data_IF_725750038433
#
_entry.id   IF_725750038433
#
_cell.length_a   1.000
_cell.length_b   1.000
_cell.length_c   1.000
_cell.angle_alpha   90.00
_cell.angle_beta   90.00
_cell.angle_gamma   90.00
#
_symmetry.space_group_name_H-M   'P 1'
#
loop_
_entity.id
_entity.type
_entity.pdbx_description
1 polymer ?
#
# COMPACT_ATOMS: atom_id res chain seq x y z
N UNK A 1 -32.41 6.32 6.35
CA UNK A 1 -31.88 4.89 6.80
C UNK A 1 -31.67 4.00 5.67
N UNK A 2 -30.94 3.54 5.00
CA UNK A 2 -30.35 2.88 3.74
C UNK A 2 -30.93 1.34 4.33
N UNK A 3 -31.80 1.01 3.01
CA UNK A 3 -31.91 -0.19 3.13
C UNK A 3 -31.05 -1.57 3.40
N UNK A 4 -30.69 -1.73 3.97
CA UNK A 4 -29.97 -3.21 4.32
C UNK A 4 -29.62 -4.36 3.47
N UNK A 5 -30.68 -4.64 2.51
CA UNK A 5 -30.91 -5.73 1.38
C UNK A 5 -29.67 -4.73 0.71
N UNK A 6 -29.97 -3.79 0.17
CA UNK A 6 -29.26 -2.83 -0.85
C UNK A 6 -27.92 -3.39 -0.51
N UNK A 7 -27.60 -2.82 0.86
CA UNK A 7 -26.19 -2.27 1.51
C UNK A 7 -25.29 -3.97 1.23
N UNK A 8 -26.48 -5.11 1.31
CA UNK A 8 -25.76 -6.67 1.56
C UNK A 8 -25.32 -6.78 -0.28
N UNK A 9 -26.11 -6.84 -1.26
CA UNK A 9 -26.30 -6.72 -2.88
C UNK A 9 -24.83 -6.56 -3.21
N UNK A 10 -24.64 -4.72 -2.69
CA UNK A 10 -23.33 -3.84 -3.14
C UNK A 10 -22.30 -4.51 -3.03
N UNK A 11 -22.10 -4.95 -1.42
CA UNK A 11 -21.00 -5.93 -1.18
C UNK A 11 -20.72 -7.14 -1.16
N UNK A 12 -21.85 -7.95 -1.65
CA UNK A 12 -21.57 -8.81 -2.38
C UNK A 12 -21.02 -9.52 -3.76
N UNK A 13 -21.66 -7.68 -4.45
CA UNK A 13 -21.24 -7.72 -5.54
C UNK A 13 -19.85 -7.03 -5.96
N UNK A 14 -19.49 -6.28 -4.95
CA UNK A 14 -17.88 -5.82 -5.24
C UNK A 14 -17.04 -6.85 -4.45
N UNK A 15 -17.28 -8.29 -3.79
CA UNK A 15 -16.86 -9.04 -3.39
C UNK A 15 -16.58 -9.93 -4.88
N UNK A 16 -17.38 -10.17 -5.65
CA UNK A 16 -17.41 -10.95 -6.68
C UNK A 16 -16.61 -10.45 -7.70
N UNK A 17 -16.63 -8.75 -7.92
CA UNK A 17 -15.56 -8.52 -8.68
C UNK A 17 -14.45 -8.65 -8.32
N UNK A 18 -14.11 -8.18 -7.48
CA UNK A 18 -12.69 -8.54 -6.25
C UNK A 18 -12.39 -10.56 -6.68
N UNK A 19 -13.11 -10.71 -6.82
CA UNK A 19 -12.66 -12.58 -6.39
C UNK A 19 -12.13 -12.79 -8.66
N UNK A 20 -13.07 -12.37 -9.49
CA UNK A 20 -12.83 -12.17 -10.82
C UNK A 20 -11.93 -11.71 -11.15
N UNK A 21 -10.97 -10.08 -10.44
CA UNK A 21 -9.93 -9.50 -10.83
C UNK A 21 -8.84 -10.75 -10.35
N UNK A 22 -9.00 -11.23 -9.06
CA UNK A 22 -8.04 -11.85 -8.72
C UNK A 22 -7.50 -13.10 -9.52
N UNK A 23 -8.47 -14.19 -9.99
CA UNK A 23 -8.76 -15.34 -10.71
C UNK A 23 -7.74 -14.88 -12.17
N UNK A 24 -8.48 -13.59 -12.52
CA UNK A 24 -8.03 -13.17 -14.01
C UNK A 24 -6.70 -13.20 -14.00
N UNK A 25 -6.04 -12.24 -13.16
CA UNK A 25 -4.59 -11.49 -13.37
C UNK A 25 -3.69 -12.77 -12.61
N UNK A 26 -3.93 -13.45 -12.02
CA UNK A 26 -3.19 -14.55 -11.14
C UNK A 26 -3.24 -15.89 -12.10
N UNK A 27 -3.61 -15.76 -13.13
CA UNK A 27 -3.88 -16.34 -14.28
C UNK A 27 -3.22 -15.98 -15.83
N UNK A 28 -2.99 -15.22 -15.47
CA UNK A 28 -2.55 -14.18 -16.98
C UNK A 28 -0.91 -14.36 -16.97
N UNK A 29 -0.30 -14.26 -17.91
CA UNK A 29 1.48 -14.41 -18.24
C UNK A 29 1.47 -13.18 -19.24
N UNK A 30 2.51 -12.77 -18.94
CA UNK A 30 2.99 -11.75 -20.37
C UNK A 30 4.63 -11.76 -20.46
N UNK A 31 5.41 -11.63 -21.08
CA UNK A 31 6.86 -11.51 -21.46
C UNK A 31 7.16 -10.63 -21.94
N UNK A 32 8.53 -10.69 -20.95
CA UNK A 32 9.29 -9.88 -20.53
C UNK A 32 11.07 -10.19 -21.65
N UNK A 33 11.32 -9.08 -22.05
CA UNK A 33 12.71 -8.89 -22.82
C UNK A 33 13.69 -7.56 -22.88
N UNK A 34 14.55 -7.61 -23.16
CA UNK A 34 15.17 -6.22 -23.20
C UNK A 34 14.83 -5.41 -23.58
N UNK A 35 13.91 -4.71 -24.60
CA UNK A 35 13.10 -4.89 -25.41
C UNK A 35 11.72 -3.71 -24.96
N UNK A 36 11.20 -4.96 -23.71
CA UNK A 36 9.85 -4.48 -23.63
C UNK A 36 8.81 -5.61 -23.03
N UNK A 37 7.86 -5.55 -22.69
CA UNK A 37 6.94 -5.99 -22.47
C UNK A 37 6.14 -6.86 -23.91
N UNK A 38 6.02 -8.33 -23.73
CA UNK A 38 4.88 -8.66 -24.74
C UNK A 38 3.72 -9.76 -24.21
N UNK A 39 2.68 -9.58 -25.09
CA UNK A 39 1.36 -10.00 -25.12
C UNK A 39 1.34 -11.97 -24.79
N UNK A 40 1.86 -12.20 -26.43
CA UNK A 40 2.44 -13.06 -26.27
C UNK A 40 3.90 -13.50 -27.28
N UNK A 41 4.34 -14.89 -27.01
CA UNK A 41 5.51 -15.16 -26.85
C UNK A 41 6.06 -14.95 -28.71
N UNK A 42 4.89 -15.18 -29.29
CA UNK A 42 5.19 -15.19 -31.15
C UNK A 42 5.54 -13.98 -31.84
N UNK A 43 4.79 -12.92 -30.57
CA UNK A 43 5.67 -11.58 -31.45
C UNK A 43 6.97 -11.09 -31.24
N UNK A 44 8.16 -12.21 -30.12
CA UNK A 44 9.24 -11.44 -29.73
C UNK A 44 10.08 -12.02 -30.79
N UNK A 45 10.98 -11.49 -31.17
CA UNK A 45 11.95 -11.99 -32.36
C UNK A 45 12.80 -13.03 -31.52
N UNK A 46 13.26 -14.32 -32.63
CA UNK A 46 13.83 -15.29 -31.88
C UNK A 46 15.43 -15.05 -31.47
N UNK A 47 16.01 -14.18 -31.47
CA UNK A 47 16.83 -13.83 -31.51
C UNK A 47 16.69 -12.59 -29.72
N UNK A 48 16.24 -12.72 -29.62
CA UNK A 48 15.96 -11.97 -28.20
C UNK A 48 15.52 -12.83 -26.75
N UNK A 49 16.67 -13.01 -25.97
CA UNK A 49 16.05 -13.59 -24.80
C UNK A 49 15.06 -13.53 -23.98
N UNK A 50 13.77 -14.26 -23.64
CA UNK A 50 12.74 -13.16 -22.90
C UNK A 50 12.53 -14.27 -21.84
N UNK A 51 11.65 -14.16 -20.54
CA UNK A 51 10.93 -14.81 -19.72
C UNK A 51 9.48 -14.46 -19.52
N UNK A 52 8.94 -15.77 -19.20
CA UNK A 52 7.56 -15.75 -18.75
C UNK A 52 7.39 -14.79 -17.21
N UNK A 53 6.72 -13.79 -17.31
CA UNK A 53 5.92 -13.50 -16.15
C UNK A 53 4.71 -13.61 -15.60
N UNK A 54 4.60 -13.72 -14.28
CA UNK A 54 3.41 -14.31 -13.66
C UNK A 54 3.05 -13.41 -12.89
N UNK A 55 1.56 -13.10 -12.37
CA UNK A 55 1.24 -11.98 -11.96
C UNK A 55 0.54 -12.86 -10.45
N UNK A 56 0.48 -12.17 -9.29
CA UNK A 56 0.33 -12.53 -8.16
C UNK A 56 -0.99 -11.02 -7.68
N UNK A 57 -2.41 -10.86 -7.44
CA UNK A 57 -2.39 -10.62 -6.41
C UNK A 57 -2.44 -10.50 -5.01
N UNK A 58 -1.68 -8.95 -4.52
CA UNK A 58 -1.28 -9.36 -3.24
C UNK A 58 -2.32 -8.47 -1.93
N UNK A 59 -3.22 -7.97 -2.40
CA UNK A 59 -3.88 -7.34 -1.48
C UNK A 59 -4.88 -6.44 -2.49
N UNK A 60 -6.51 -7.01 -1.99
CA UNK A 60 -7.67 -6.28 -2.45
C UNK A 60 -8.58 -5.15 -1.98
N UNK A 61 -8.69 -4.20 -1.72
CA UNK A 61 -10.27 -3.41 -1.19
C UNK A 61 -10.68 -2.37 -1.50
N UNK A 62 -12.05 -2.92 -1.49
CA UNK A 62 -13.32 -2.70 -1.96
C UNK A 62 -13.48 -2.54 -3.56
N UNK A 63 -12.74 -1.88 -4.42
CA UNK A 63 -12.89 -1.39 -5.71
C UNK A 63 -11.03 -1.56 -6.10
N UNK A 64 -10.04 -1.56 -5.41
CA UNK A 64 -9.02 -1.71 -5.90
C UNK A 64 -7.87 -2.94 -5.62
N UNK A 65 -7.10 -3.65 -6.42
CA UNK A 65 -5.96 -4.58 -6.10
C UNK A 65 -4.94 -4.06 -6.18
N UNK A 66 -4.18 -4.52 -5.73
CA UNK A 66 -2.46 -4.29 -5.59
C UNK A 66 -1.77 -5.75 -6.59
N UNK A 67 -0.83 -6.03 -7.04
CA UNK A 67 -0.69 -6.59 -8.29
C UNK A 67 0.97 -6.63 -8.07
N UNK A 68 1.74 -8.02 -7.99
CA UNK A 68 3.19 -7.74 -7.80
C UNK A 68 3.64 -9.23 -9.19
N UNK A 69 4.63 -8.98 -9.66
CA UNK A 69 4.80 -9.97 -10.74
C UNK A 69 5.85 -11.02 -9.96
N UNK A 70 5.07 -12.17 -9.90
CA UNK A 70 5.35 -13.63 -8.76
C UNK A 70 6.52 -14.14 -8.55
N UNK A 71 7.25 -13.95 -9.92
CA UNK A 71 9.05 -14.20 -10.49
C UNK A 71 9.92 -13.24 -10.49
N UNK A 72 9.47 -11.93 -9.58
CA UNK A 72 10.48 -10.69 -10.20
C UNK A 72 11.81 -11.10 -9.97
N UNK A 73 12.18 -12.24 -8.67
CA UNK A 73 14.01 -12.66 -8.30
C UNK A 73 14.32 -12.85 -9.60
N UNK A 74 13.83 -14.06 -10.43
CA UNK A 74 14.02 -14.90 -11.76
C UNK A 74 14.30 -13.65 -12.91
N UNK A 75 13.38 -12.83 -13.19
CA UNK A 75 13.39 -12.12 -14.02
C UNK A 75 14.31 -11.04 -13.98
N UNK A 76 15.17 -10.45 -12.83
CA UNK A 76 15.84 -9.68 -12.62
C UNK A 76 17.44 -9.89 -12.51
N UNK A 77 17.49 -11.54 -12.47
CA UNK A 77 18.54 -11.86 -12.60
C UNK A 77 18.50 -12.50 -13.94
N UNK A 78 17.84 -12.78 -14.77
CA UNK A 78 18.13 -13.05 -16.26
C UNK A 78 18.15 -12.32 -17.07
N UNK A 79 17.25 -10.64 -17.17
CA UNK A 79 17.07 -10.11 -18.06
C UNK A 79 18.56 -8.69 -17.77
N UNK A 80 17.05 -7.71 -16.92
CA UNK A 80 17.35 -6.51 -16.16
C UNK A 80 16.68 -5.93 -15.61
N UNK A 81 16.61 -5.21 -14.69
CA UNK A 81 15.71 -5.02 -13.73
C UNK A 81 14.66 -4.20 -14.64
N UNK A 82 13.24 -4.08 -13.97
CA UNK A 82 12.34 -3.48 -14.45
C UNK A 82 12.31 -1.89 -14.42
N UNK A 83 12.04 -0.93 -15.52
CA UNK A 83 11.77 0.11 -15.37
C UNK A 83 10.45 0.64 -15.01
N UNK A 84 10.05 1.97 -14.18
CA UNK A 84 8.76 2.25 -14.63
C UNK A 84 7.97 2.57 -15.63
N UNK A 85 8.26 2.31 -16.97
CA UNK A 85 7.81 2.14 -18.09
C UNK A 85 7.31 0.43 -18.37
N UNK A 86 8.20 -0.24 -18.04
CA UNK A 86 7.63 -1.60 -18.15
C UNK A 86 6.89 -2.20 -17.10
N UNK A 87 6.57 -1.73 -16.14
CA UNK A 87 5.68 -1.89 -15.16
C UNK A 87 4.32 -1.31 -15.45
N UNK A 88 4.84 0.03 -16.06
CA UNK A 88 3.06 1.29 -16.89
C UNK A 88 2.98 0.34 -17.70
N UNK A 89 3.61 -0.36 -18.49
CA UNK A 89 3.13 -1.09 -20.13
C UNK A 89 2.20 -2.44 -19.60
N UNK A 90 3.12 -3.08 -18.47
CA UNK A 90 2.25 -4.92 -17.63
C UNK A 90 0.86 -3.89 -17.25
N UNK A 91 1.18 -2.81 -16.46
CA UNK A 91 -0.48 -2.88 -16.00
C UNK A 91 -1.57 -1.88 -17.32
N UNK A 92 -1.32 -1.61 -18.13
CA UNK A 92 -2.13 -1.20 -19.12
C UNK A 92 -2.38 -2.56 -19.80
N UNK A 93 -1.47 -3.76 -20.26
CA UNK A 93 -2.16 -4.68 -20.69
C UNK A 93 -2.99 -5.50 -20.07
N UNK A 94 -2.82 -5.57 -18.39
CA UNK A 94 -3.77 -5.58 -17.53
C UNK A 94 -5.11 -5.67 -17.82
N UNK A 95 -4.85 -4.09 -17.28
CA UNK A 95 -6.35 -3.23 -17.31
C UNK A 95 -7.07 -3.38 -18.68
N UNK A 96 -6.28 -3.46 -19.38
CA UNK A 96 -7.70 -3.41 -20.99
C UNK A 96 -7.78 -4.63 -21.27
N UNK A 97 -6.86 -5.96 -20.98
CA UNK A 97 -8.13 -7.35 -20.54
C UNK A 97 -8.78 -7.51 -19.68
N UNK A 98 -8.46 -7.42 -18.98
CA UNK A 98 -9.50 -7.05 -17.43
C UNK A 98 -10.99 -6.74 -17.62
N UNK A 99 -10.96 -5.50 -18.16
CA UNK A 99 -11.70 -4.58 -18.52
C UNK A 99 -12.80 -4.84 -19.70
N UNK A 100 -12.44 -5.95 -21.18
CA UNK A 100 -12.61 -6.47 -21.22
C UNK A 100 -13.38 -7.65 -20.99
N UNK A 101 -12.60 -8.32 -20.54
CA UNK A 101 -13.35 -9.47 -19.13
C UNK A 101 -14.59 -9.27 -18.88
N UNK A 102 -14.30 -7.91 -18.15
CA UNK A 102 -16.25 -7.81 -17.52
C UNK A 102 -17.11 -8.08 -18.03
N UNK A 103 -17.00 -8.21 -19.37
CA UNK A 103 -18.36 -8.64 -20.42
C UNK A 103 -18.87 -9.62 -19.63
N UNK A 104 -18.05 -10.34 -19.88
CA UNK A 104 -18.54 -11.73 -19.21
C UNK A 104 -18.59 -11.97 -18.10
N UNK A 105 -17.68 -11.73 -17.09
CA UNK A 105 -18.35 -11.68 -15.57
C UNK A 105 -19.92 -10.81 -15.36
N UNK A 106 -20.63 -9.50 -15.95
CA UNK A 106 -21.57 -9.21 -15.95
C UNK A 106 -22.70 -10.33 -16.33
N UNK A 107 -22.55 -10.87 -17.61
CA UNK A 107 -22.94 -11.88 -18.63
C UNK A 107 -23.03 -13.25 -17.15
N UNK A 108 -22.12 -13.45 -16.84
CA UNK A 108 -21.98 -14.80 -16.23
C UNK A 108 -22.50 -14.88 -14.80
N UNK A 109 -21.94 -13.59 -14.30
CA UNK A 109 -22.17 -14.26 -12.89
C UNK A 109 -23.03 -13.44 -12.26
N UNK A 110 -23.39 -12.16 -13.21
CA UNK A 110 -24.28 -10.79 -12.35
C UNK A 110 -25.68 -11.11 -13.06
N UNK A 111 -25.92 -12.19 -14.56
CA UNK A 111 -26.57 -12.02 -15.05
C UNK A 111 -27.35 -10.86 -15.84
N UNK A 112 -26.21 -9.59 -16.15
CA UNK A 112 -26.57 -8.70 -16.88
C UNK A 112 -26.51 -8.43 -18.31
N UNK A 113 -27.07 -8.43 -19.35
CA UNK A 113 -26.27 -8.22 -20.99
C UNK A 113 -25.19 -7.56 -21.33
N UNK A 114 -25.13 -6.49 -20.70
CA UNK A 114 -23.83 -5.10 -20.54
C UNK A 114 -23.68 -5.05 -19.72
N UNK A 115 -21.67 -5.16 -19.95
CA UNK A 115 -21.06 -4.26 -18.83
C UNK A 115 -21.17 -2.76 -18.93
N UNK A 116 -22.10 -2.09 -18.24
CA UNK A 116 -21.48 -0.49 -18.20
C UNK A 116 -21.09 0.18 -16.77
N UNK A 117 -20.60 -0.34 -15.91
CA UNK A 117 -20.43 -0.24 -14.71
C UNK A 117 -19.07 -0.46 -14.29
N UNK A 118 -18.59 -1.36 -14.86
CA UNK A 118 -16.92 -2.30 -14.44
C UNK A 118 -15.70 -1.24 -15.36
N UNK A 119 -15.23 -0.96 -14.61
CA UNK A 119 -13.94 -0.14 -15.73
C UNK A 119 -12.66 -0.09 -14.44
N UNK A 120 -11.60 -0.75 -14.74
CA UNK A 120 -10.64 -0.68 -13.62
C UNK A 120 -9.35 0.00 -14.72
N UNK A 121 -8.46 0.83 -14.00
CA UNK A 121 -7.22 1.64 -14.79
C UNK A 121 -6.00 1.64 -13.59
N UNK A 122 -4.85 1.68 -14.36
CA UNK A 122 -3.71 1.89 -13.13
C UNK A 122 -3.83 2.97 -12.39
N UNK A 123 -3.70 3.18 -11.31
CA UNK A 123 -3.59 4.33 -10.11
C UNK A 123 -2.19 4.46 -10.00
N UNK A 124 -1.22 3.36 -9.65
CA UNK A 124 0.37 4.27 -9.04
C UNK A 124 0.81 2.87 -9.08
N UNK A 125 2.27 3.08 -9.15
CA UNK A 125 3.29 2.18 -10.00
C UNK A 125 4.46 2.42 -8.61
N UNK A 126 4.99 0.76 -7.76
CA UNK A 126 5.65 0.74 -6.72
C UNK A 126 6.61 -0.10 -7.18
N UNK A 127 7.87 0.58 -7.12
CA UNK A 127 9.36 -0.22 -7.26
C UNK A 127 9.60 -1.27 -6.23
N UNK A 128 9.01 -0.75 -4.83
CA UNK A 128 9.15 -1.67 -3.93
C UNK A 128 7.41 -1.67 -3.04
N UNK A 129 7.30 -2.74 -2.57
CA UNK A 129 5.90 -2.67 -1.62
C UNK A 129 5.98 -3.62 -0.55
N UNK A 130 5.44 -3.09 0.66
CA UNK A 130 5.80 -3.87 1.86
C UNK A 130 4.13 -4.03 3.11
N UNK A 131 4.10 -5.34 3.10
CA UNK A 131 2.58 -5.11 3.51
C UNK A 131 2.63 -6.29 4.66
N UNK A 132 2.20 -6.62 6.37
CA UNK A 132 2.47 -7.25 6.75
C UNK A 132 0.85 -7.56 6.89
N UNK A 133 0.05 -8.35 6.18
CA UNK A 133 -1.17 -8.88 6.76
C UNK A 133 -2.21 -8.26 7.27
N UNK A 134 -2.16 -7.13 7.32
CA UNK A 134 -2.98 -6.19 7.87
C UNK A 134 -4.31 -4.98 7.06
N UNK A 135 -5.29 -5.34 6.70
CA UNK A 135 -5.85 -4.39 5.50
C UNK A 135 -5.46 -3.04 5.80
N UNK A 136 -5.62 -2.33 5.13
CA UNK A 136 -5.42 -0.65 4.86
C UNK A 136 -3.81 -0.30 5.77
N UNK A 137 -3.06 -1.15 5.50
CA UNK A 137 -1.86 -1.13 6.20
C UNK A 137 -0.62 -1.40 5.55
N UNK A 138 0.02 -0.37 4.67
CA UNK A 138 1.37 -0.89 3.62
C UNK A 138 2.17 0.04 4.09
N UNK A 139 3.53 -0.05 3.60
CA UNK A 139 4.41 0.68 3.28
C UNK A 139 5.14 0.89 1.43
N UNK A 140 5.47 1.84 0.85
CA UNK A 140 6.13 1.54 -0.49
C UNK A 140 6.99 2.50 -0.76
N UNK A 141 7.83 2.15 -1.81
CA UNK A 141 8.61 3.28 -2.42
C UNK A 141 7.98 3.24 -4.30
N UNK A 142 8.48 4.32 -4.64
CA UNK A 142 7.78 4.68 -5.67
C UNK A 142 9.21 4.75 -6.88
N UNK A 143 8.81 4.44 -7.95
CA UNK A 143 10.35 4.87 -8.98
C UNK A 143 11.11 5.92 -9.06
N UNK A 144 10.48 6.85 -8.45
CA UNK A 144 11.28 8.10 -8.09
C UNK A 144 12.11 8.69 -6.44
N UNK A 145 11.77 6.97 -6.03
CA UNK A 145 12.07 6.79 -4.83
C UNK A 145 11.62 7.53 -3.95
N UNK A 146 10.81 7.49 -3.65
CA UNK A 146 9.61 8.48 -2.93
C UNK A 146 9.13 7.17 -1.90
N UNK A 147 9.37 6.98 -0.57
CA UNK A 147 8.86 6.37 0.66
C UNK A 147 7.05 7.15 0.79
N UNK A 148 6.09 6.30 0.93
CA UNK A 148 4.83 6.59 1.01
C UNK A 148 4.42 5.52 2.37
N UNK A 149 3.60 5.86 3.41
CA UNK A 149 2.95 4.91 4.20
C UNK A 149 1.29 4.96 4.44
N UNK A 150 0.78 4.00 4.71
CA UNK A 150 -0.79 4.24 4.68
C UNK A 150 -1.09 3.33 5.68
N UNK A 151 -2.18 3.97 6.69
CA UNK A 151 -2.28 3.15 7.58
C UNK A 151 -1.85 2.86 8.85
N UNK A 152 -0.12 3.24 8.72
CA UNK A 152 0.27 3.02 9.63
C UNK A 152 0.26 3.98 10.67
N UNK A 153 1.18 3.92 12.55
CA UNK A 153 1.04 4.63 13.30
C UNK A 153 1.97 6.12 13.13
N UNK A 154 3.13 5.97 12.14
CA UNK A 154 3.54 7.12 11.36
C UNK A 154 2.66 8.15 11.61
N UNK A 155 1.46 7.91 10.66
CA UNK A 155 0.42 8.60 10.17
C UNK A 155 -0.46 8.95 11.10
N UNK A 156 -0.54 8.56 11.99
CA UNK A 156 -1.53 8.76 13.26
C UNK A 156 -1.51 10.27 13.82
N UNK A 157 -2.00 10.89 14.22
CA UNK A 157 -2.17 12.57 15.14
C UNK A 157 -1.43 12.17 16.98
N UNK A 158 -2.30 11.05 16.63
CA UNK A 158 -2.39 10.19 18.14
C UNK A 158 -0.77 9.59 18.46
N UNK A 159 -0.43 8.90 17.55
CA UNK A 159 0.80 8.10 17.93
C UNK A 159 2.13 9.22 18.48
N UNK A 160 3.31 8.49 19.32
CA UNK A 160 4.09 9.27 20.38
C UNK A 160 4.98 9.68 19.01
N UNK A 161 6.10 10.57 19.22
CA UNK A 161 6.97 11.25 18.44
C UNK A 161 7.54 9.56 18.12
N UNK A 162 8.49 9.51 19.33
CA UNK A 162 9.61 8.16 19.27
C UNK A 162 8.89 7.16 18.28
N UNK A 163 7.61 6.45 18.32
CA UNK A 163 7.40 5.69 17.53
C UNK A 163 7.00 5.99 16.27
N UNK A 164 6.79 7.06 15.69
CA UNK A 164 6.77 7.92 14.45
C UNK A 164 8.20 8.09 13.95
N UNK A 165 9.52 7.78 14.32
CA UNK A 165 10.50 7.94 14.14
C UNK A 165 11.20 6.62 13.96
N UNK A 166 11.27 6.05 14.94
CA UNK A 166 11.20 4.30 15.06
C UNK A 166 10.40 3.44 13.69
N UNK A 167 9.03 3.83 13.65
CA UNK A 167 8.29 3.05 12.61
C UNK A 167 8.93 3.65 10.96
N UNK A 168 9.26 4.61 10.96
CA UNK A 168 9.78 5.21 9.99
C UNK A 168 10.98 4.93 9.97
N UNK A 169 12.33 4.76 10.06
CA UNK A 169 13.33 4.70 9.92
C UNK A 169 13.66 2.40 9.66
N UNK A 170 12.33 2.15 10.39
CA UNK A 170 12.34 0.45 9.72
C UNK A 170 11.86 0.60 8.46
N UNK A 171 10.68 1.05 8.36
CA UNK A 171 10.07 1.06 7.31
C UNK A 171 10.89 1.28 6.02
N UNK A 172 11.76 2.56 6.14
CA UNK A 172 12.39 3.05 5.12
C UNK A 172 13.86 2.10 4.99
N UNK A 173 14.22 1.27 5.93
CA UNK A 173 15.33 0.14 5.63
C UNK A 173 14.97 -1.16 4.63
N UNK A 174 13.63 -1.40 5.37
CA UNK A 174 12.89 -2.25 4.21
C UNK A 174 12.62 -1.76 2.83
N UNK A 175 12.35 -0.89 2.64
CA UNK A 175 12.13 -0.15 1.47
C UNK A 175 13.13 0.24 0.36
N UNK A 176 14.50 0.00 0.74
CA UNK A 176 15.89 0.76 0.52
C UNK A 176 16.30 -0.64 0.33
N UNK A 177 15.87 -1.57 0.54
CA UNK A 177 16.37 -2.90 0.54
C UNK A 177 17.31 -3.73 1.55
N UNK A 178 17.05 -3.06 2.93
CA UNK A 178 17.74 -3.80 3.67
C UNK A 178 17.07 -4.92 4.07
N UNK A 179 18.13 -6.06 4.92
CA UNK A 179 17.05 -7.34 4.97
C UNK A 179 17.68 -7.57 7.04
N UNK A 180 16.68 -8.28 7.32
CA UNK A 180 16.70 -8.91 8.58
C UNK A 180 17.47 -8.25 9.67
N UNK A 181 19.26 -8.25 9.23
CA UNK A 181 20.10 -8.11 9.91
C UNK A 181 20.14 -6.42 10.29
N UNK A 182 20.26 -5.75 9.09
CA UNK A 182 20.00 -4.27 9.17
C UNK A 182 18.94 -3.65 9.80
N UNK A 183 17.73 -4.10 9.39
CA UNK A 183 16.69 -3.38 10.34
C UNK A 183 16.40 -3.83 12.05
N UNK A 184 17.47 -4.87 11.98
CA UNK A 184 17.44 -5.17 13.63
C UNK A 184 18.50 -4.32 13.93
N UNK A 185 19.52 -3.86 13.24
CA UNK A 185 20.62 -2.86 13.68
C UNK A 185 19.97 -1.43 13.98
N UNK A 186 18.86 -1.39 12.81
CA UNK A 186 18.09 0.44 13.09
C UNK A 186 17.13 0.42 14.51
N UNK A 187 16.37 -1.24 14.52
CA UNK A 187 15.74 -0.89 15.88
C UNK A 187 16.90 -1.01 17.07
N UNK A 188 17.59 -1.89 16.99
CA UNK A 188 18.78 -1.02 18.50
C UNK A 188 19.20 -0.17 18.57
N UNK A 189 19.57 0.52 17.48
CA UNK A 189 20.29 2.20 17.54
C UNK A 189 19.16 3.18 18.41
N UNK A 190 17.81 3.01 17.59
CA UNK A 190 16.57 3.24 18.33
C UNK A 190 16.44 3.09 19.59
N UNK A 191 16.54 1.81 20.31
CA UNK A 191 16.21 1.61 21.36
C UNK A 191 17.04 2.42 22.70
N UNK A 192 18.76 2.12 22.22
CA UNK A 192 19.58 2.76 22.65
C UNK A 192 19.37 4.51 23.06
N UNK A 193 19.01 5.07 21.82
CA UNK A 193 18.56 6.85 21.62
C UNK A 193 17.51 6.83 22.75
N UNK A 194 16.86 5.79 22.76
CA UNK A 194 15.77 6.61 23.91
C UNK A 194 15.95 5.80 25.23
N UNK A 195 16.70 5.21 25.71
CA UNK A 195 17.55 5.07 27.30
C UNK A 195 18.60 6.19 27.39
N UNK A 196 18.81 6.83 26.23
CA UNK A 196 19.92 8.24 26.36
C UNK A 196 19.06 10.01 26.38
N UNK A 197 19.27 10.02 27.74
CA UNK A 197 18.43 11.31 27.55
C UNK A 197 18.53 12.74 27.03
N UNK A 198 20.22 12.52 26.19
CA UNK A 198 20.91 13.61 25.68
C UNK A 198 19.93 13.71 24.44
N UNK A 199 19.80 12.10 24.00
CA UNK A 199 18.95 11.68 22.72
C UNK A 199 17.57 12.13 22.16
N UNK A 200 16.43 11.37 23.28
CA UNK A 200 15.15 11.58 23.49
C UNK A 200 14.86 12.22 24.91
N UNK A 201 14.10 13.55 24.60
CA UNK A 201 13.19 13.78 25.49
C UNK A 201 12.25 13.25 26.18
N UNK A 202 11.47 13.80 27.07
CA UNK A 202 10.37 12.99 27.46
C UNK A 202 8.89 12.79 27.08
N UNK A 203 9.02 14.12 26.12
CA UNK A 203 7.52 14.78 25.33
C UNK A 203 7.84 13.75 24.02
N UNK A 204 8.97 13.20 24.07
CA UNK A 204 9.02 12.11 22.47
C UNK A 204 7.87 11.12 23.31
N UNK A 205 7.88 10.52 23.97
CA UNK A 205 7.42 9.24 24.39
C UNK A 205 5.49 9.69 25.01
N UNK A 206 5.30 11.04 24.83
CA UNK A 206 4.39 11.73 25.42
C UNK A 206 2.71 11.66 24.46
N UNK A 207 2.11 10.86 24.41
CA UNK A 207 0.80 10.64 23.41
C UNK A 207 0.25 11.94 23.18
N UNK A 208 0.02 12.57 21.63
CA UNK A 208 -0.69 13.50 21.69
C UNK A 208 -2.28 13.66 21.80
N UNK A 209 -3.03 14.43 22.26
CA UNK A 209 -4.29 14.70 21.97
C UNK A 209 -4.65 15.22 21.93
N UNK A 210 -5.77 15.42 20.81
CA UNK A 210 -6.24 17.01 20.42
C UNK A 210 -7.49 17.24 21.41
N UNK A 211 -7.48 18.70 22.18
CA UNK A 211 -8.69 19.33 22.93
C UNK A 211 -9.67 19.76 21.90
N UNK A 212 -10.37 18.68 21.94
CA UNK A 212 -11.58 19.16 20.77
C UNK A 212 -13.16 19.28 21.37
N UNK A 213 -12.76 18.64 22.92
CA UNK A 213 -14.44 19.01 23.44
C UNK A 213 -14.43 18.97 24.57
N UNK A 214 -14.83 20.43 25.52
CA UNK A 214 -15.01 21.18 26.35
C UNK A 214 -15.58 19.61 27.85
N UNK A 215 -14.60 19.69 28.50
CA UNK A 215 -15.27 18.36 29.85
C UNK A 215 -14.33 16.98 29.63
N UNK A 216 -14.02 16.44 28.18
CA UNK A 216 -13.55 15.20 28.04
C UNK A 216 -11.62 15.58 29.13
N UNK A 217 -11.13 14.17 29.08
CA UNK A 217 -9.96 14.00 29.82
C UNK A 217 -8.69 15.16 28.93
N UNK A 218 -8.95 15.28 28.00
CA UNK A 218 -7.80 15.90 26.86
C UNK A 218 -7.96 17.16 27.32
N UNK A 219 -9.22 18.18 27.78
CA UNK A 219 -9.60 19.10 27.52
C UNK A 219 -9.48 19.63 29.07
N UNK A 220 -9.85 19.01 30.06
CA UNK A 220 -9.29 18.67 31.38
C UNK A 220 -7.46 18.81 31.80
N UNK A 221 -7.00 18.05 31.56
CA UNK A 221 -5.12 17.70 31.09
C UNK A 221 -4.73 18.86 30.61
N UNK A 222 -5.29 19.67 29.64
CA UNK A 222 -4.77 21.36 28.96
C UNK A 222 -5.08 22.16 30.06
N UNK A 223 -6.25 22.17 30.27
CA UNK A 223 -6.76 23.04 31.65
C UNK A 223 -5.76 23.17 32.55
N UNK A 224 -5.15 21.63 33.03
CA UNK A 224 -4.30 21.66 34.67
C UNK A 224 -3.08 22.33 34.03
N UNK A 225 -2.69 21.68 32.37
CA UNK A 225 -1.22 22.09 32.34
C UNK A 225 -1.28 23.90 32.05
N UNK A 226 -2.12 24.70 31.63
CA UNK A 226 -1.99 25.93 31.48
C UNK A 226 -2.16 26.33 33.18
N UNK A 227 -2.74 26.14 33.88
CA UNK A 227 -2.64 26.60 34.92
C UNK A 227 -1.00 26.42 35.91
N UNK A 228 -0.88 24.72 35.73
CA UNK A 228 0.95 24.45 36.73
C UNK A 228 1.78 24.51 35.94
N UNK A 229 2.09 24.31 34.71
CA UNK A 229 2.86 24.34 33.72
C UNK A 229 3.06 25.60 32.79
N UNK A 230 1.96 26.69 33.12
CA UNK A 230 2.08 28.39 32.17
C UNK A 230 2.08 27.63 30.96
N UNK A 231 1.60 26.76 30.08
CA UNK A 231 1.05 25.91 28.56
C UNK A 231 -0.09 27.52 28.19
N UNK A 232 -0.41 27.05 27.34
CA UNK A 232 -2.10 28.52 26.80
C UNK A 232 -2.41 27.30 25.90
N UNK A 233 -3.25 26.22 25.58
CA UNK A 233 -4.24 25.36 25.08
C UNK A 233 -5.21 25.61 25.52
N UNK A 234 -5.90 26.04 24.29
CA UNK A 234 -7.85 25.89 24.06
C UNK A 234 -8.38 25.01 23.28
N UNK A 235 -9.19 24.91 23.18
CA UNK A 235 -10.31 24.04 22.18
C UNK A 235 -9.74 24.43 20.93
N UNK A 236 -9.49 22.77 20.41
CA UNK A 236 -9.49 23.16 18.93
C UNK A 236 -7.35 22.51 18.72
N UNK A 237 -7.13 22.87 19.78
CA UNK A 237 -5.23 22.59 19.60
C UNK A 237 -5.43 21.53 19.07
N UNK A 238 -4.25 20.90 18.10
CA UNK A 238 -3.45 19.59 18.04
C UNK A 238 -2.17 19.84 18.58
N UNK A 239 -1.89 18.78 19.68
CA UNK A 239 -0.26 18.75 19.99
C UNK A 239 0.66 18.48 18.51
#
# INVERSE_FOLDING_TARGET
LADPEIGSDITETARLHNDWNKHYINRRTLWFCDEGVYVDKDYIPPSLGCMELRFMTLYQDTDSCKVAIANHDEAEATIRPFTERDVRDMAEILCAELNESFHDFTKETLNVAKNEFFNIKPDAYYERYFQWGVKKRYAYRDYSGKHGYRGVELRRSSSPPVVKRVQQAIFDCILDGGEAPEVGAVVREHYEAMLDPEQTEQEDFGQPFGVKKAGTFAHKAAMWSNENLGTTFDLGDKP
#
